data_IF_683292229355
#
_entry.id   IF_683292229355
#
_cell.length_a   1.000
_cell.length_b   1.000
_cell.length_c   1.000
_cell.angle_alpha   90.00
_cell.angle_beta   90.00
_cell.angle_gamma   90.00
#
_symmetry.space_group_name_H-M   'P 1'
#
loop_
_entity.id
_entity.type
_entity.pdbx_description
1 polymer ?
#
# COMPACT_ATOMS: atom_id res chain seq x y z
N UNK A 1 35.16 -14.03 8.75
CA UNK A 1 35.86 -12.61 9.41
C UNK A 1 33.89 -12.17 9.91
N UNK A 2 33.37 -12.25 11.07
CA UNK A 2 31.88 -12.60 11.59
C UNK A 2 31.33 -11.13 11.48
N UNK A 3 30.62 -10.68 11.26
CA UNK A 3 30.05 -9.57 11.05
C UNK A 3 29.88 -8.61 12.38
N UNK A 4 30.55 -7.74 13.02
CA UNK A 4 30.19 -7.52 14.49
C UNK A 4 29.21 -6.91 14.24
N UNK A 5 28.05 -7.32 15.28
CA UNK A 5 27.04 -6.58 15.62
C UNK A 5 26.78 -5.00 15.86
N UNK A 6 26.60 -4.48 14.52
CA UNK A 6 26.68 -2.87 15.24
C UNK A 6 25.36 -2.76 16.23
N UNK A 7 25.61 -2.35 17.22
CA UNK A 7 25.05 -1.99 18.20
C UNK A 7 24.64 -0.02 18.14
N UNK A 8 23.11 -0.18 17.19
CA UNK A 8 23.23 1.07 17.11
C UNK A 8 22.42 1.81 18.03
N UNK A 9 22.72 3.47 17.82
CA UNK A 9 21.74 4.21 18.89
C UNK A 9 20.28 4.36 18.65
N UNK A 10 20.06 4.74 19.95
CA UNK A 10 17.91 4.61 20.26
C UNK A 10 17.41 5.05 19.23
N UNK A 11 18.23 6.56 18.63
CA UNK A 11 17.76 7.82 17.97
C UNK A 11 17.97 7.33 16.43
N UNK A 12 17.14 6.02 16.34
CA UNK A 12 17.13 5.58 14.65
C UNK A 12 15.93 6.34 13.58
N UNK A 13 15.49 7.68 14.34
CA UNK A 13 13.83 7.81 13.78
C UNK A 13 14.41 7.93 11.63
N UNK A 14 13.27 7.23 11.25
CA UNK A 14 12.97 7.82 9.68
C UNK A 14 12.99 9.21 9.55
N UNK A 15 14.06 9.70 8.47
CA UNK A 15 13.84 10.83 8.19
C UNK A 15 13.31 11.33 6.92
N UNK A 16 12.64 11.78 6.82
CA UNK A 16 11.67 12.52 5.65
C UNK A 16 12.35 13.66 5.17
N UNK A 17 12.38 13.47 3.87
CA UNK A 17 12.71 14.92 3.09
C UNK A 17 11.39 15.28 2.40
N UNK A 18 11.13 16.55 2.88
CA UNK A 18 10.23 17.64 2.12
C UNK A 18 10.62 18.70 0.97
N UNK A 19 10.16 18.00 -0.26
CA UNK A 19 10.12 19.21 -1.11
C UNK A 19 9.26 20.00 -1.85
N UNK A 20 9.49 21.16 -1.51
CA UNK A 20 8.31 22.17 -1.87
C UNK A 20 8.93 23.64 -2.07
N UNK A 21 8.19 24.95 -2.90
CA UNK A 21 7.88 26.03 -2.75
C UNK A 21 7.54 26.85 -1.14
N UNK A 22 9.15 27.83 -1.15
CA UNK A 22 9.19 27.84 0.52
C UNK A 22 7.94 28.65 0.57
N UNK A 23 7.57 29.69 -0.36
CA UNK A 23 7.05 30.82 0.24
C UNK A 23 5.62 30.51 0.10
N UNK A 24 5.12 29.75 -0.93
CA UNK A 24 3.89 29.73 -1.80
C UNK A 24 3.19 28.64 -0.93
N UNK A 25 3.53 27.75 -0.19
CA UNK A 25 3.53 26.66 0.45
C UNK A 25 3.40 26.69 2.06
N UNK A 26 3.62 27.68 2.59
CA UNK A 26 4.09 27.58 3.77
C UNK A 26 3.00 26.81 4.77
N UNK A 27 1.63 27.09 4.80
CA UNK A 27 0.86 26.48 5.04
C UNK A 27 0.88 24.52 5.12
N UNK A 28 0.77 24.34 3.78
CA UNK A 28 1.13 22.78 3.74
C UNK A 28 2.37 22.16 4.12
N UNK A 29 3.52 23.35 4.11
CA UNK A 29 4.39 22.87 4.84
C UNK A 29 4.63 22.03 6.34
N UNK A 30 3.93 23.07 6.95
CA UNK A 30 3.77 22.89 8.20
C UNK A 30 2.70 21.69 8.44
N UNK A 31 2.15 21.40 7.58
CA UNK A 31 0.42 20.33 7.69
C UNK A 31 1.61 19.10 7.19
N UNK A 32 2.61 19.17 6.59
CA UNK A 32 3.77 17.86 6.35
C UNK A 32 4.43 17.54 7.69
N UNK A 33 4.64 18.87 7.99
CA UNK A 33 5.91 18.64 9.40
C UNK A 33 5.21 18.13 10.45
N UNK A 34 3.89 18.52 10.95
CA UNK A 34 2.80 18.04 11.56
C UNK A 34 2.44 16.65 11.35
N UNK A 35 2.22 15.89 10.32
CA UNK A 35 1.72 14.66 9.47
C UNK A 35 3.20 13.66 10.02
N UNK A 36 4.46 14.03 9.70
CA UNK A 36 5.52 13.28 9.91
C UNK A 36 5.70 13.28 11.41
N UNK A 37 5.50 14.09 12.09
CA UNK A 37 6.54 14.29 13.45
C UNK A 37 4.63 13.70 14.12
N UNK A 38 4.29 13.74 14.23
CA UNK A 38 3.06 12.99 14.57
C UNK A 38 2.91 11.28 14.60
N UNK A 39 3.02 11.01 13.12
CA UNK A 39 3.62 9.03 12.99
C UNK A 39 5.45 9.77 13.73
N UNK A 40 6.07 9.99 14.94
CA UNK A 40 7.60 10.29 15.40
C UNK A 40 8.48 9.99 14.56
N UNK A 41 8.39 10.72 13.41
CA UNK A 41 9.37 10.62 12.04
C UNK A 41 10.18 12.19 12.36
N UNK A 42 11.12 11.82 11.65
CA UNK A 42 11.99 13.08 11.03
C UNK A 42 11.91 14.14 10.30
N UNK A 43 11.07 15.11 10.35
CA UNK A 43 10.98 15.91 8.98
C UNK A 43 12.17 16.72 8.71
N UNK A 44 12.88 16.66 7.35
CA UNK A 44 14.14 17.04 6.99
C UNK A 44 13.35 18.07 5.67
N UNK A 45 13.47 19.13 6.28
CA UNK A 45 13.34 20.35 5.37
C UNK A 45 14.09 21.51 5.25
N UNK A 46 14.18 21.99 3.75
CA UNK A 46 15.32 22.95 3.40
C UNK A 46 14.58 24.30 4.12
N UNK A 47 14.86 25.29 5.06
CA UNK A 47 14.88 26.58 5.60
C UNK A 47 15.36 27.68 5.61
N UNK A 48 14.71 28.85 4.90
CA UNK A 48 15.58 29.59 4.51
C UNK A 48 16.26 30.35 5.74
N UNK A 49 17.63 30.45 5.77
CA UNK A 49 18.12 30.93 7.18
C UNK A 49 19.49 31.18 7.24
N UNK A 50 20.48 31.97 7.67
CA UNK A 50 21.82 31.87 7.67
C UNK A 50 22.60 30.23 7.45
N UNK A 51 23.42 29.94 6.43
CA UNK A 51 23.99 28.70 6.61
C UNK A 51 25.30 28.57 6.38
N UNK A 52 26.55 28.39 6.84
CA UNK A 52 27.62 28.07 6.16
C UNK A 52 28.24 27.73 5.23
N UNK A 53 27.05 27.22 4.40
CA UNK A 53 27.22 26.36 2.82
C UNK A 53 26.34 26.91 2.19
N UNK A 54 26.77 26.94 0.52
CA UNK A 54 25.68 26.93 -0.54
C UNK A 54 24.27 26.32 -0.33
N UNK A 55 23.15 26.51 -0.56
CA UNK A 55 22.17 26.26 -0.14
C UNK A 55 22.08 24.15 -1.11
N UNK A 56 22.69 24.16 -2.24
CA UNK A 56 22.76 22.62 -3.29
C UNK A 56 23.51 21.71 -2.27
N UNK A 57 24.54 22.13 -1.64
CA UNK A 57 25.31 21.13 -0.88
C UNK A 57 24.72 20.72 0.71
N UNK A 58 23.92 21.82 0.64
CA UNK A 58 22.47 22.10 2.30
C UNK A 58 21.64 20.63 1.62
N UNK A 59 20.92 20.96 0.50
CA UNK A 59 19.70 19.59 0.42
C UNK A 59 20.34 18.33 -0.16
N UNK A 60 21.33 18.64 -1.17
CA UNK A 60 21.82 17.00 -1.56
C UNK A 60 22.46 16.30 -0.30
N UNK A 61 22.89 17.07 0.53
CA UNK A 61 23.19 15.87 2.17
C UNK A 61 22.06 16.05 2.86
N UNK A 62 21.52 16.77 3.20
CA UNK A 62 19.68 16.18 3.39
C UNK A 62 18.97 15.15 3.06
N UNK A 63 19.23 15.14 1.81
CA UNK A 63 18.90 14.11 0.77
C UNK A 63 19.17 13.06 0.94
N UNK A 64 20.73 12.97 0.81
CA UNK A 64 21.13 11.49 1.50
C UNK A 64 20.94 10.49 2.48
N UNK A 65 20.92 11.45 3.54
CA UNK A 65 20.62 10.91 4.59
C UNK A 65 19.09 10.67 5.11
N UNK A 66 18.09 10.98 3.89
CA UNK A 66 16.39 10.77 4.43
C UNK A 66 16.13 9.72 3.81
N UNK A 67 15.41 9.10 4.01
CA UNK A 67 14.61 7.63 3.63
C UNK A 67 13.56 7.34 3.09
N UNK A 68 12.84 8.47 3.12
CA UNK A 68 11.60 9.15 2.07
C UNK A 68 11.13 10.27 1.63
N UNK A 69 10.85 10.72 0.27
CA UNK A 69 10.62 12.10 -0.22
C UNK A 69 9.31 11.97 -0.23
N UNK A 70 9.18 13.40 0.49
CA UNK A 70 7.77 13.77 0.01
C UNK A 70 7.72 15.09 -0.87
N UNK A 71 7.01 15.31 -2.18
CA UNK A 71 7.36 16.22 -3.01
C UNK A 71 5.39 16.60 -2.87
N UNK A 72 5.50 18.05 -2.39
CA UNK A 72 4.49 18.91 -2.53
C UNK A 72 4.73 20.30 -3.63
N UNK A 73 4.01 20.27 -4.87
CA UNK A 73 3.81 20.95 -5.79
C UNK A 73 2.61 21.90 -5.95
N UNK A 74 2.54 23.17 -6.13
CA UNK A 74 1.42 24.14 -6.79
C UNK A 74 1.83 24.89 -8.22
N UNK A 75 2.07 25.78 -7.67
CA UNK A 75 1.94 27.15 -8.95
C UNK A 75 3.67 27.04 -9.62
N UNK A 76 4.49 27.49 -8.43
CA UNK A 76 5.74 28.21 -8.80
C UNK A 76 6.44 26.62 -8.95
N UNK A 77 7.69 27.07 -10.74
CA UNK A 77 8.58 26.05 -10.66
C UNK A 77 10.07 26.25 -9.43
N UNK A 78 9.99 27.04 -8.78
CA UNK A 78 11.10 27.44 -7.53
C UNK A 78 12.03 28.24 -8.00
N UNK A 79 13.16 28.80 -7.26
CA UNK A 79 14.41 29.87 -8.06
C UNK A 79 15.49 28.27 -8.70
N UNK A 80 15.81 29.21 -9.73
CA UNK A 80 17.27 28.58 -10.18
C UNK A 80 18.08 29.63 -10.18
N UNK A 81 19.40 29.07 -9.99
CA UNK A 81 20.37 29.40 -9.22
C UNK A 81 21.16 29.79 -10.63
N UNK A 82 22.22 31.22 -10.50
CA UNK A 82 22.91 31.37 -11.34
C UNK A 82 23.55 30.23 -11.89
N UNK A 83 23.56 30.15 -12.90
CA UNK A 83 24.77 29.28 -14.28
C UNK A 83 23.92 27.71 -13.65
N UNK A 84 22.99 27.46 -13.18
CA UNK A 84 22.01 26.35 -13.12
C UNK A 84 21.23 26.00 -14.40
N UNK A 85 20.46 25.24 -14.36
CA UNK A 85 19.20 24.96 -15.66
C UNK A 85 18.44 24.74 -15.43
N UNK A 86 18.00 23.91 -14.11
CA UNK A 86 17.08 23.47 -13.16
C UNK A 86 17.09 24.44 -11.83
N UNK A 87 15.29 23.96 -11.14
CA UNK A 87 15.35 24.77 -10.11
C UNK A 87 15.96 23.37 -9.27
N UNK A 88 15.77 24.03 -7.92
CA UNK A 88 16.28 22.90 -6.80
C UNK A 88 15.01 22.16 -6.38
N UNK A 89 13.97 22.20 -6.90
CA UNK A 89 12.80 21.47 -6.38
C UNK A 89 12.58 20.61 -7.72
N UNK A 90 13.21 20.71 -8.88
CA UNK A 90 13.46 19.80 -9.95
C UNK A 90 14.88 18.49 -9.47
N UNK A 91 15.84 19.69 -9.13
CA UNK A 91 17.31 18.52 -8.82
C UNK A 91 17.20 18.03 -7.62
N UNK A 92 16.20 17.82 -6.60
CA UNK A 92 15.58 17.53 -5.50
C UNK A 92 14.78 16.23 -6.00
N UNK A 93 14.01 16.46 -6.70
CA UNK A 93 13.37 15.43 -7.33
C UNK A 93 13.59 14.43 -8.17
N UNK A 94 15.05 14.46 -9.10
CA UNK A 94 16.01 13.75 -9.43
C UNK A 94 16.57 13.08 -8.89
N UNK A 95 17.39 13.67 -7.87
CA UNK A 95 18.16 13.23 -7.16
C UNK A 95 17.37 12.23 -5.66
N UNK A 96 16.41 11.94 -5.98
CA UNK A 96 15.01 11.21 -4.55
C UNK A 96 15.14 9.89 -5.53
N UNK A 97 15.58 9.60 -6.93
CA UNK A 97 14.92 8.72 -7.25
C UNK A 97 14.83 6.98 -6.50
N UNK A 98 16.50 7.05 -6.08
CA UNK A 98 16.29 5.70 -5.23
C UNK A 98 15.90 5.57 -4.02
N UNK A 99 14.28 7.08 -3.45
CA UNK A 99 13.86 6.82 -2.45
C UNK A 99 12.92 6.48 -2.26
N UNK A 100 11.61 5.73 -1.88
CA UNK A 100 9.98 6.21 -1.69
C UNK A 100 9.42 7.45 -2.04
N UNK A 101 9.17 7.74 -3.32
CA UNK A 101 8.45 8.98 -3.26
C UNK A 101 7.10 9.23 -3.20
N UNK A 102 6.14 10.33 -2.09
CA UNK A 102 5.19 10.69 -1.71
C UNK A 102 4.57 11.78 -2.51
N UNK A 103 4.04 11.74 -3.38
CA UNK A 103 3.96 13.22 -4.14
C UNK A 103 2.66 13.91 -4.36
N UNK A 104 2.45 14.86 -3.87
CA UNK A 104 1.07 15.95 -3.68
C UNK A 104 0.85 16.99 -4.98
N UNK A 105 -0.27 16.72 -5.76
CA UNK A 105 -0.50 18.62 -6.15
C UNK A 105 -1.59 19.18 -5.87
N UNK A 106 -1.13 20.46 -5.51
CA UNK A 106 -2.37 21.31 -4.94
C UNK A 106 -3.05 21.81 -5.96
N UNK A 107 -4.39 21.93 -5.74
CA UNK A 107 -5.35 22.02 -6.75
C UNK A 107 -6.60 22.98 -6.37
N UNK A 108 -7.27 24.23 -7.04
CA UNK A 108 -6.77 24.15 -8.55
C UNK A 108 -5.26 25.06 -8.40
N UNK A 109 -4.59 25.02 -9.78
CA UNK A 109 -3.40 25.82 -9.75
C UNK A 109 -3.81 26.59 -11.51
N UNK A 110 -3.69 27.67 -10.67
CA UNK A 110 -4.66 28.44 -12.39
C UNK A 110 -3.49 29.40 -13.47
N UNK A 111 -2.63 29.74 -11.72
CA UNK A 111 -1.35 30.54 -12.57
C UNK A 111 0.03 29.23 -12.62
N UNK A 112 -0.11 28.16 -12.88
CA UNK A 112 1.18 27.40 -12.99
C UNK A 112 2.34 27.41 -14.02
N UNK A 113 3.21 27.59 -13.68
CA UNK A 113 4.25 27.94 -14.67
C UNK A 113 4.69 26.99 -15.47
N UNK A 114 5.18 26.94 -16.50
CA UNK A 114 4.88 26.41 -17.42
C UNK A 114 6.26 25.40 -17.61
N UNK A 115 7.29 25.90 -16.77
CA UNK A 115 8.50 24.54 -16.70
C UNK A 115 7.82 23.80 -15.51
N UNK A 116 7.37 24.09 -14.15
CA UNK A 116 6.33 23.27 -13.58
C UNK A 116 5.71 22.21 -14.27
N UNK A 117 4.87 22.61 -15.17
CA UNK A 117 4.01 21.87 -15.71
C UNK A 117 4.97 20.82 -16.15
N UNK A 118 6.03 21.03 -17.22
CA UNK A 118 6.83 20.28 -17.75
C UNK A 118 7.42 19.04 -16.45
N UNK A 119 7.54 19.62 -15.52
CA UNK A 119 8.07 18.94 -14.63
C UNK A 119 7.49 17.34 -14.23
N UNK A 120 5.93 18.15 -14.08
CA UNK A 120 4.78 17.29 -13.68
C UNK A 120 4.07 16.54 -14.52
N UNK A 121 4.13 16.61 -15.68
CA UNK A 121 4.13 15.75 -16.52
C UNK A 121 4.77 14.79 -16.65
N UNK A 122 6.26 14.81 -16.76
CA UNK A 122 7.26 13.71 -16.67
C UNK A 122 7.03 13.22 -15.50
N UNK A 123 6.47 13.54 -14.21
CA UNK A 123 6.14 12.46 -12.86
C UNK A 123 5.24 11.89 -13.02
N UNK A 124 4.45 12.07 -14.20
CA UNK A 124 3.04 11.38 -14.97
C UNK A 124 3.59 10.39 -15.64
N UNK A 125 4.53 10.55 -16.40
CA UNK A 125 4.48 9.51 -17.37
C UNK A 125 5.38 8.69 -16.87
N UNK A 126 6.58 9.24 -15.81
CA UNK A 126 7.94 8.01 -15.30
C UNK A 126 7.14 6.89 -15.05
N UNK A 127 5.65 6.17 -14.33
CA UNK A 127 4.99 5.43 -14.35
C UNK A 127 5.37 4.95 -12.97
N UNK A 128 6.21 5.15 -12.26
CA UNK A 128 6.67 5.06 -10.83
C UNK A 128 6.45 5.37 -9.88
N UNK A 129 5.75 6.39 -9.98
CA UNK A 129 5.04 6.97 -8.55
C UNK A 129 3.77 7.27 -9.02
N UNK A 130 3.21 6.95 -7.84
CA UNK A 130 1.67 7.56 -7.74
C UNK A 130 1.66 8.95 -6.84
N UNK A 131 0.54 9.64 -7.35
CA UNK A 131 -0.01 11.20 -6.77
C UNK A 131 -0.78 11.38 -6.31
N UNK A 132 -1.39 11.84 -5.56
CA UNK A 132 -2.36 12.78 -4.72
C UNK A 132 -2.96 14.12 -5.27
N UNK A 133 -3.59 14.82 -5.21
CA UNK A 133 -4.67 15.68 -5.80
C UNK A 133 -4.76 15.94 -4.45
N UNK A 134 -4.88 17.71 -3.63
CA UNK A 134 -5.27 18.12 -2.51
C UNK A 134 -5.94 19.57 -2.93
N UNK A 135 -6.66 20.08 -2.00
CA UNK A 135 -6.91 20.94 -2.22
C UNK A 135 -6.72 21.93 -0.77
N UNK A 136 -6.52 21.45 0.53
CA UNK A 136 -6.19 22.42 1.74
C UNK A 136 -4.85 21.95 2.31
N UNK A 137 -4.43 22.59 3.26
CA UNK A 137 -3.59 21.66 4.74
C UNK A 137 -3.47 20.74 5.57
N UNK A 138 -5.40 20.53 5.99
CA UNK A 138 -5.84 19.91 6.32
C UNK A 138 -5.72 18.07 5.44
N UNK A 139 -6.67 18.11 4.65
CA UNK A 139 -6.40 17.56 3.33
C UNK A 139 -5.20 16.70 3.37
N UNK A 140 -4.28 17.80 2.95
CA UNK A 140 -2.76 17.39 2.74
C UNK A 140 -2.22 16.48 4.34
N UNK A 141 -2.19 17.07 5.39
CA UNK A 141 -1.94 16.55 6.57
C UNK A 141 -2.33 14.96 6.31
N UNK A 142 -3.76 14.90 6.25
CA UNK A 142 -4.51 13.50 6.33
C UNK A 142 -3.57 12.52 4.99
N UNK A 143 -3.56 12.91 4.07
CA UNK A 143 -2.88 12.36 3.11
C UNK A 143 -1.30 11.49 3.49
N UNK A 144 -1.00 12.44 3.79
CA UNK A 144 0.53 12.17 4.13
C UNK A 144 0.89 11.44 5.16
N UNK A 145 -0.02 11.43 6.16
CA UNK A 145 -0.04 10.34 7.72
C UNK A 145 -0.45 9.44 7.57
N UNK A 146 -1.43 9.09 6.41
CA UNK A 146 -2.34 7.69 6.02
C UNK A 146 -0.72 6.94 4.70
N UNK A 147 -0.52 7.71 3.79
CA UNK A 147 0.76 7.13 2.47
C UNK A 147 1.91 6.89 3.11
N UNK A 148 2.61 7.94 4.69
CA UNK A 148 3.45 7.49 4.97
C UNK A 148 3.20 5.86 6.34
N UNK A 149 1.94 6.27 6.78
CA UNK A 149 1.84 4.72 7.56
C UNK A 149 1.98 3.35 6.93
N UNK A 150 1.42 3.84 5.28
CA UNK A 150 1.29 2.40 4.61
C UNK A 150 2.59 1.76 4.64
N UNK A 151 3.45 3.08 3.86
CA UNK A 151 4.86 3.16 3.61
C UNK A 151 5.83 2.28 4.85
N UNK A 152 5.44 2.84 6.26
CA UNK A 152 6.18 2.07 6.86
C UNK A 152 5.63 0.97 7.50
N UNK A 153 4.35 0.72 7.40
CA UNK A 153 4.05 -0.81 7.36
C UNK A 153 4.72 -1.67 6.59
N UNK A 154 4.55 -1.70 5.09
CA UNK A 154 5.10 -2.05 3.72
C UNK A 154 6.53 -2.29 4.08
N UNK A 155 7.68 -1.23 5.05
CA UNK A 155 8.65 -1.64 5.09
C UNK A 155 9.31 -2.37 6.35
N UNK A 156 8.48 -2.51 7.30
CA UNK A 156 8.57 -3.10 8.36
C UNK A 156 8.19 -4.67 7.90
N UNK A 157 7.31 -5.03 6.97
CA UNK A 157 6.99 -6.07 6.67
C UNK A 157 8.16 -6.77 6.03
N UNK A 158 8.65 -5.97 4.80
CA UNK A 158 10.33 -6.13 4.15
C UNK A 158 11.38 -6.65 5.65
N UNK A 159 11.65 -6.03 6.17
CA UNK A 159 12.51 -5.87 7.25
C UNK A 159 12.59 -7.15 8.27
N UNK A 160 11.31 -7.86 9.10
CA UNK A 160 11.27 -8.61 9.20
C UNK A 160 12.23 -10.17 9.72
N UNK A 161 13.17 -10.45 10.54
CA UNK A 161 13.70 -11.33 10.82
C UNK A 161 13.07 -12.47 10.26
N UNK A 162 13.41 -12.88 8.85
CA UNK A 162 13.25 -13.91 8.44
C UNK A 162 13.39 -13.92 6.75
N UNK A 163 13.82 -13.00 6.44
CA UNK A 163 14.14 -13.09 4.68
C UNK A 163 15.48 -12.48 4.71
N UNK A 164 16.20 -13.69 5.03
CA UNK A 164 17.41 -13.64 4.35
C UNK A 164 17.91 -13.61 2.64
N UNK A 165 18.19 -12.42 2.14
CA UNK A 165 18.05 -12.85 0.32
C UNK A 165 18.33 -13.35 -0.19
N UNK A 166 17.60 -14.80 -0.56
CA UNK A 166 17.62 -15.44 -1.97
C UNK A 166 17.50 -13.74 -2.73
N UNK A 167 18.10 -13.77 -3.76
CA UNK A 167 18.04 -12.48 -4.62
C UNK A 167 16.54 -12.66 -5.94
N UNK A 168 15.57 -12.04 -5.69
CA UNK A 168 14.21 -12.04 -7.01
C UNK A 168 13.63 -11.44 -6.38
N UNK A 169 13.01 -9.98 -7.07
CA UNK A 169 12.27 -9.22 -6.63
C UNK A 169 11.11 -10.12 -7.00
N UNK A 170 10.05 -9.92 -5.72
CA UNK A 170 8.43 -10.22 -5.56
C UNK A 170 7.91 -10.40 -7.45
N UNK A 171 7.54 -11.61 -7.52
CA UNK A 171 7.13 -11.74 -8.81
C UNK A 171 5.60 -11.20 -8.80
N UNK A 172 5.39 -10.09 -9.63
CA UNK A 172 4.26 -9.65 -9.45
C UNK A 172 2.89 -10.90 -8.96
N UNK A 173 1.80 -10.10 -8.25
CA UNK A 173 1.24 -11.27 -7.59
C UNK A 173 0.80 -12.97 -7.12
N UNK A 174 2.06 -12.28 -6.27
CA UNK A 174 2.82 -13.27 -5.38
C UNK A 174 1.47 -13.12 -3.92
N UNK A 175 1.14 -13.99 -2.85
CA UNK A 175 0.86 -13.80 -1.80
C UNK A 175 1.45 -12.83 -0.98
N UNK A 176 1.12 -12.32 -0.35
CA UNK A 176 1.73 -11.41 1.17
C UNK A 176 2.18 -13.09 1.83
N UNK A 177 3.69 -12.81 2.58
CA UNK A 177 3.51 -13.68 4.01
C UNK A 177 3.72 -13.15 5.07
N UNK A 178 2.62 -13.56 5.74
CA UNK A 178 2.05 -13.01 6.76
C UNK A 178 3.01 -13.12 8.32
N UNK A 179 3.64 -11.70 8.85
CA UNK A 179 4.21 -12.10 10.04
C UNK A 179 4.28 -12.42 11.08
N UNK A 180 3.23 -12.78 11.15
CA UNK A 180 2.04 -13.64 12.50
C UNK A 180 1.23 -14.44 12.00
N UNK A 181 1.09 -15.73 12.97
CA UNK A 181 -0.11 -17.06 12.47
C UNK A 181 -1.10 -15.97 12.48
N UNK A 182 -2.48 -17.01 11.59
CA UNK A 182 -3.71 -16.26 12.08
C UNK A 182 -4.70 -17.12 13.35
N UNK A 183 -4.63 -15.84 13.99
CA UNK A 183 -5.39 -16.53 15.45
C UNK A 183 -6.83 -16.56 15.40
N UNK A 184 -7.52 -17.37 16.10
CA UNK A 184 -8.69 -17.83 16.29
C UNK A 184 -10.00 -17.65 15.07
N UNK A 185 -9.22 -17.56 13.69
CA UNK A 185 -10.25 -17.66 12.03
C UNK A 185 -9.84 -19.46 11.82
N UNK A 186 -9.48 -20.52 12.32
CA UNK A 186 -9.24 -21.81 11.70
C UNK A 186 -10.61 -22.15 11.60
N UNK A 187 -11.74 -21.89 11.97
CA UNK A 187 -13.03 -22.26 11.64
C UNK A 187 -13.42 -21.50 10.30
N UNK A 188 -13.49 -20.38 10.29
CA UNK A 188 -13.74 -19.62 9.07
C UNK A 188 -12.89 -19.50 7.62
N UNK A 189 -11.57 -20.23 8.14
CA UNK A 189 -10.60 -20.68 7.24
C UNK A 189 -11.27 -21.46 6.52
N UNK A 190 -11.29 -22.93 7.33
CA UNK A 190 -11.82 -24.13 7.07
C UNK A 190 -13.50 -24.11 6.46
N UNK A 191 -14.29 -23.42 7.29
CA UNK A 191 -15.45 -23.19 6.42
C UNK A 191 -15.56 -22.16 4.60
N UNK A 192 -14.77 -21.46 4.32
CA UNK A 192 -14.25 -20.42 3.33
C UNK A 192 -13.57 -21.72 1.76
N UNK A 193 -12.57 -22.51 2.58
CA UNK A 193 -12.08 -23.45 1.89
C UNK A 193 -13.40 -25.26 1.49
N UNK A 194 -14.18 -25.14 2.35
CA UNK A 194 -15.43 -26.13 1.97
C UNK A 194 -16.29 -25.35 1.43
N UNK A 195 -16.93 -24.02 1.14
CA UNK A 195 -17.49 -23.29 0.32
C UNK A 195 -16.84 -23.28 -0.71
N UNK A 196 -15.22 -22.85 -1.42
CA UNK A 196 -14.70 -23.33 -2.35
C UNK A 196 -14.65 -24.10 -3.09
N UNK A 197 -14.60 -25.34 -2.47
CA UNK A 197 -14.60 -26.77 -3.31
C UNK A 197 -16.05 -27.24 -3.26
N UNK A 198 -17.07 -26.84 -2.86
CA UNK A 198 -18.34 -26.98 -4.08
C UNK A 198 -18.57 -27.12 -5.42
N UNK A 199 -19.29 -27.62 -5.78
CA UNK A 199 -19.31 -27.65 -7.36
C UNK A 199 -20.71 -26.49 -7.59
N UNK A 200 -19.75 -25.38 -8.84
CA UNK A 200 -20.32 -24.29 -9.23
C UNK A 200 -19.68 -23.01 -8.38
N UNK A 201 -19.43 -23.00 -7.21
CA UNK A 201 -18.46 -21.85 -6.37
C UNK A 201 -17.42 -21.36 -7.36
N UNK A 202 -17.38 -20.22 -7.86
CA UNK A 202 -16.24 -19.78 -7.96
C UNK A 202 -16.23 -17.80 -7.65
N UNK A 203 -16.95 -17.20 -6.59
CA UNK A 203 -16.64 -16.22 -6.34
C UNK A 203 -17.15 -16.25 -4.82
N UNK A 204 -16.30 -16.21 -3.93
CA UNK A 204 -16.81 -15.77 -2.67
C UNK A 204 -16.21 -14.38 -2.51
N UNK A 205 -16.57 -13.39 -1.93
CA UNK A 205 -16.63 -12.59 -0.92
C UNK A 205 -16.89 -12.35 0.46
N UNK A 206 -15.34 -12.40 0.84
CA UNK A 206 -15.79 -11.87 2.23
C UNK A 206 -15.70 -10.77 2.51
N UNK A 207 -17.00 -10.28 3.17
CA UNK A 207 -17.73 -9.19 3.63
C UNK A 207 -17.65 -8.78 4.71
N UNK A 208 -17.79 -7.85 5.65
CA UNK A 208 -17.25 -7.03 6.88
C UNK A 208 -16.79 -5.71 7.27
N UNK A 209 -16.80 -5.35 8.35
CA UNK A 209 -16.48 -3.84 8.75
C UNK A 209 -14.25 -4.02 8.41
N UNK A 210 -13.66 -2.32 8.26
CA UNK A 210 -12.60 -2.37 8.36
C UNK A 210 -12.28 -2.92 9.35
N UNK A 211 -10.81 -3.34 9.40
CA UNK A 211 -10.12 -3.93 10.38
C UNK A 211 -10.60 -5.28 11.08
N UNK A 212 -11.35 -5.75 10.27
CA UNK A 212 -12.12 -7.29 10.79
C UNK A 212 -10.99 -8.54 10.72
N UNK A 213 -10.60 -7.97 9.88
CA UNK A 213 -9.31 -9.13 9.31
C UNK A 213 -9.88 -9.86 8.07
N UNK A 214 -10.31 -9.89 6.99
CA UNK A 214 -10.90 -10.19 5.57
C UNK A 214 -9.51 -10.49 4.78
N UNK A 215 -8.65 -9.40 4.94
CA UNK A 215 -7.61 -9.91 4.04
C UNK A 215 -6.78 -10.78 4.82
N UNK A 216 -6.67 -10.74 6.06
CA UNK A 216 -5.71 -11.50 6.38
C UNK A 216 -6.19 -12.91 6.14
N UNK A 217 -7.75 -13.19 6.57
CA UNK A 217 -8.37 -14.26 6.39
C UNK A 217 -8.29 -14.89 4.54
N UNK A 218 -8.71 -14.05 3.54
CA UNK A 218 -8.38 -14.54 2.47
C UNK A 218 -7.25 -15.18 1.87
N UNK A 219 -5.66 -14.43 2.48
CA UNK A 219 -4.44 -14.33 2.09
C UNK A 219 -4.23 -15.95 2.64
N UNK A 220 -4.92 -16.41 4.22
CA UNK A 220 -4.54 -17.71 4.68
C UNK A 220 -5.51 -18.63 4.21
N UNK A 221 -6.39 -18.37 3.45
CA UNK A 221 -7.14 -19.22 2.66
C UNK A 221 -6.77 -19.58 1.31
N UNK A 222 -6.30 -18.67 0.90
CA UNK A 222 -5.55 -18.64 -0.82
C UNK A 222 -4.82 -19.10 -0.58
N UNK A 223 -3.78 -19.15 0.27
CA UNK A 223 -2.23 -19.94 0.74
C UNK A 223 -2.79 -21.81 0.75
N UNK A 224 -3.78 -21.81 1.62
CA UNK A 224 -4.28 -23.22 1.71
C UNK A 224 -4.92 -23.64 0.16
N UNK A 225 -5.44 -23.28 -0.70
CA UNK A 225 -6.24 -23.56 -1.84
C UNK A 225 -5.38 -23.60 -2.82
N UNK A 226 -4.26 -22.81 -2.55
CA UNK A 226 -3.20 -23.25 -3.87
C UNK A 226 -2.73 -24.05 -3.96
N UNK A 227 -2.51 -25.19 -2.97
CA UNK A 227 -1.53 -26.67 -3.36
C UNK A 227 -2.70 -27.31 -4.50
N UNK A 228 -4.20 -26.79 -4.18
CA UNK A 228 -5.34 -27.76 -5.33
C UNK A 228 -5.36 -27.14 -6.96
N UNK A 229 -4.54 -25.71 -7.09
CA UNK A 229 -4.96 -25.34 -8.31
C UNK A 229 -3.46 -25.24 -9.15
N UNK A 230 -3.33 -25.72 -9.83
CA UNK A 230 -2.42 -26.12 -10.94
C UNK A 230 -1.13 -25.04 -11.33
N UNK A 231 -2.12 -23.59 -11.77
CA UNK A 231 -1.33 -22.51 -12.36
C UNK A 231 -1.17 -21.61 -10.98
N UNK A 232 -1.62 -22.04 -9.58
CA UNK A 232 -1.42 -21.42 -8.16
C UNK A 232 -2.55 -20.69 -8.20
N UNK A 233 -1.91 -19.02 -7.16
CA UNK A 233 -2.81 -18.24 -6.69
C UNK A 233 -2.20 -16.82 -7.18
N UNK A 234 -2.80 -15.89 -7.24
CA UNK A 234 -2.68 -14.69 -7.77
C UNK A 234 -3.52 -14.00 -6.66
N UNK A 235 -2.45 -12.83 -6.03
CA UNK A 235 -2.48 -11.85 -5.45
C UNK A 235 -2.87 -10.45 -5.98
N UNK A 236 -3.87 -9.88 -5.78
CA UNK A 236 -4.26 -7.98 -6.18
C UNK A 236 -4.76 -7.11 -5.11
N UNK A 237 -4.00 -6.30 -4.99
CA UNK A 237 -4.04 -5.45 -3.73
C UNK A 237 -5.18 -4.54 -4.98
N UNK A 238 -6.25 -3.93 -4.02
CA UNK A 238 -7.01 -2.83 -4.79
C UNK A 238 -7.13 -1.56 -4.18
N UNK A 239 -6.51 -1.59 -3.10
CA UNK A 239 -6.90 -0.48 -1.41
C UNK A 239 -6.36 1.00 -2.28
N UNK A 240 -5.26 1.32 -3.45
CA UNK A 240 -4.76 2.39 -3.60
C UNK A 240 -5.57 2.86 -5.13
N UNK A 241 -6.59 2.13 -5.27
CA UNK A 241 -7.58 2.21 -6.48
C UNK A 241 -8.35 3.27 -6.42
N UNK A 242 -8.30 3.82 -7.52
CA UNK A 242 -9.82 5.00 -7.25
C UNK A 242 -10.73 5.27 -8.35
N UNK A 243 -10.13 4.49 -9.84
CA UNK A 243 -11.25 4.07 -11.14
C UNK A 243 -11.02 2.47 -11.39
N UNK A 244 -12.35 2.45 -11.72
CA UNK A 244 -12.61 0.55 -12.10
C UNK A 244 -12.00 0.56 -13.28
N UNK A 245 -11.43 1.60 -14.55
CA UNK A 245 -10.69 1.18 -15.51
C UNK A 245 -9.18 0.53 -14.71
N UNK A 246 -8.50 0.75 -13.73
CA UNK A 246 -7.61 0.03 -13.53
C UNK A 246 -7.29 -0.94 -12.50
N UNK A 247 -8.81 -1.51 -12.75
CA UNK A 247 -8.31 -3.22 -11.84
C UNK A 247 -8.28 -4.12 -13.20
N UNK A 248 -8.32 -3.91 -14.12
CA UNK A 248 -7.81 -4.94 -15.62
C UNK A 248 -6.78 -5.02 -15.30
N UNK A 249 -6.11 -3.29 -15.93
CA UNK A 249 -4.22 -3.31 -15.92
C UNK A 249 -3.73 -4.31 -14.20
N UNK A 250 -4.05 -3.86 -13.37
CA UNK A 250 -3.70 -4.35 -11.85
C UNK A 250 -3.70 -5.96 -11.88
N UNK A 251 -4.63 -6.87 -12.08
CA UNK A 251 -4.99 -8.18 -12.23
C UNK A 251 -3.74 -8.73 -13.55
N UNK A 252 -3.86 -7.72 -14.67
CA UNK A 252 -2.58 -8.11 -15.57
C UNK A 252 -1.14 -8.44 -15.07
N UNK A 253 -0.91 -7.01 -14.39
CA UNK A 253 0.26 -6.62 -13.74
C UNK A 253 0.27 -7.96 -12.81
N UNK A 254 -0.60 -8.42 -12.14
CA UNK A 254 -0.53 -9.46 -10.83
C UNK A 254 -0.44 -11.23 -11.41
N UNK A 255 -0.77 -11.32 -12.54
CA UNK A 255 -0.87 -12.04 -13.50
C UNK A 255 0.83 -12.43 -14.50
N UNK A 256 1.54 -11.57 -14.32
CA UNK A 256 2.87 -10.64 -15.01
C UNK A 256 3.09 -10.31 -16.60
N UNK A 257 1.68 -10.70 -17.15
CA UNK A 257 1.27 -9.96 -18.38
C UNK A 257 1.44 -8.49 -18.88
N UNK A 258 2.51 -8.75 -19.57
CA UNK A 258 2.90 -7.24 -20.48
C UNK A 258 1.74 -7.48 -21.73
N UNK A 259 0.87 -6.35 -21.72
CA UNK A 259 -0.36 -6.07 -22.03
C UNK A 259 -0.08 -4.64 -22.98
N UNK A 260 -0.80 -4.44 -24.42
CA UNK A 260 -0.72 -3.28 -25.08
C UNK A 260 -2.26 -2.54 -24.79
N UNK A 261 -2.49 -1.20 -24.69
CA UNK A 261 -3.53 -0.48 -24.59
C UNK A 261 -4.81 -1.44 -25.95
N UNK A 262 -5.39 -1.34 -25.02
CA UNK A 262 -7.10 -1.84 -26.20
C UNK A 262 -7.42 -2.90 -26.33
N UNK A 263 -6.39 -4.08 -25.84
CA UNK A 263 -6.77 -5.53 -25.90
C UNK A 263 -6.78 -6.27 -24.45
N UNK A 264 -6.69 -5.07 -23.70
CA UNK A 264 -6.65 -5.70 -22.09
C UNK A 264 -6.98 -6.83 -21.58
N UNK A 265 -8.74 -6.77 -21.67
CA UNK A 265 -9.59 -7.55 -21.34
C UNK A 265 -9.88 -9.00 -22.06
N UNK A 266 -9.46 -8.48 -23.51
CA UNK A 266 -9.45 -9.83 -24.41
C UNK A 266 -7.94 -10.40 -23.80
N UNK A 267 -6.93 -10.12 -23.65
CA UNK A 267 -5.79 -10.81 -23.22
C UNK A 267 -5.75 -11.49 -21.87
N UNK A 268 -6.54 -10.79 -21.12
CA UNK A 268 -6.87 -11.74 -19.86
C UNK A 268 -7.78 -12.62 -20.03
N UNK A 269 -8.75 -12.50 -20.25
CA UNK A 269 -9.67 -13.45 -20.91
C UNK A 269 -8.88 -14.77 -21.86
N UNK A 270 -8.08 -14.61 -22.40
CA UNK A 270 -7.26 -15.66 -23.33
C UNK A 270 -6.48 -16.55 -22.45
N UNK A 271 -5.56 -15.55 -21.60
CA UNK A 271 -4.98 -15.93 -20.79
C UNK A 271 -5.36 -16.96 -19.64
N UNK A 272 -6.20 -16.10 -18.91
CA UNK A 272 -6.81 -17.36 -18.00
C UNK A 272 -7.64 -18.19 -18.31
N UNK A 273 -8.05 -18.38 -19.65
CA UNK A 273 -9.41 -19.43 -20.07
C UNK A 273 -8.52 -21.35 -20.21
N UNK A 274 -7.22 -21.52 -20.71
CA UNK A 274 -6.95 -22.45 -20.10
C UNK A 274 -6.22 -23.14 -18.57
N UNK A 275 -6.38 -21.96 -17.78
CA UNK A 275 -6.34 -22.03 -16.52
C UNK A 275 -7.06 -22.60 -15.19
N UNK A 276 -6.63 -23.37 -14.11
CA UNK A 276 -6.94 -23.30 -13.29
C UNK A 276 -6.02 -22.79 -11.53
N UNK A 277 -6.50 -21.21 -11.76
CA UNK A 277 -6.18 -20.19 -10.72
C UNK A 277 -7.08 -19.71 -9.69
N UNK A 278 -6.39 -19.82 -8.44
CA UNK A 278 -6.98 -18.55 -7.92
C UNK A 278 -6.87 -16.87 -7.72
N UNK A 279 -7.95 -16.32 -8.21
CA UNK A 279 -7.59 -14.75 -7.93
C UNK A 279 -7.85 -14.39 -6.65
N UNK A 280 -7.14 -13.48 -5.52
CA UNK A 280 -7.68 -12.95 -4.40
C UNK A 280 -7.29 -11.81 -4.51
N UNK A 281 -8.67 -11.20 -4.51
CA UNK A 281 -8.51 -9.25 -4.76
C UNK A 281 -9.03 -8.82 -3.52
N UNK A 282 -8.40 -8.03 -2.83
CA UNK A 282 -8.45 -7.55 -1.63
C UNK A 282 -8.89 -5.87 -1.83
N UNK A 283 -9.48 -5.36 -0.95
CA UNK A 283 -10.37 -4.28 -0.68
C UNK A 283 -11.11 -3.68 -1.89
N UNK A 284 -11.79 -4.39 -2.69
CA UNK A 284 -12.73 -4.31 -3.68
C UNK A 284 -13.57 -3.48 -3.69
N UNK A 285 -14.50 -3.38 -2.27
CA UNK A 285 -14.90 -1.67 -2.23
C UNK A 285 -14.69 -0.63 -2.43
N UNK A 286 -13.27 -0.21 -3.22
CA UNK A 286 -12.82 1.11 -3.45
C UNK A 286 -13.10 1.07 -5.20
N UNK A 287 -13.53 -0.40 -5.86
CA UNK A 287 -13.79 0.10 -7.14
C UNK A 287 -14.71 -1.25 -7.64
N UNK A 288 -15.84 -0.74 -7.12
CA UNK A 288 -17.09 -1.83 -6.98
C UNK A 288 -17.61 -1.61 -8.28
N UNK A 289 -17.58 -0.70 -8.96
CA UNK A 289 -17.68 -0.80 -10.57
C UNK A 289 -17.06 -1.52 -11.78
N UNK A 290 -16.52 -1.91 -11.09
CA UNK A 290 -15.41 -2.77 -11.72
C UNK A 290 -16.07 -4.43 -12.04
N UNK A 291 -17.03 -4.67 -11.02
CA UNK A 291 -17.48 -5.96 -10.97
C UNK A 291 -18.16 -6.05 -12.12
N UNK A 292 -18.54 -5.70 -12.63
CA UNK A 292 -18.96 -6.24 -14.10
C UNK A 292 -18.17 -7.16 -15.00
N UNK A 293 -16.91 -6.13 -15.04
CA UNK A 293 -15.80 -6.52 -15.75
C UNK A 293 -14.88 -8.15 -15.11
N UNK A 294 -15.08 -8.37 -14.04
CA UNK A 294 -14.97 -9.44 -13.27
C UNK A 294 -15.97 -10.99 -13.40
N UNK A 295 -17.09 -10.46 -13.60
CA UNK A 295 -18.34 -11.10 -13.99
C UNK A 295 -17.67 -11.83 -15.59
N UNK A 296 -17.47 -11.49 -16.75
CA UNK A 296 -17.39 -10.96 -17.80
C UNK A 296 -15.52 -12.34 -17.80
N UNK A 297 -15.00 -12.10 -16.99
CA UNK A 297 -13.43 -13.45 -16.79
C UNK A 297 -14.24 -14.73 -15.45
N UNK A 298 -14.57 -14.73 -15.29
CA UNK A 298 -15.70 -15.66 -14.92
C UNK A 298 -15.93 -16.40 -16.11
N UNK A 299 -16.99 -15.71 -17.15
CA UNK A 299 -17.71 -16.40 -17.73
C UNK A 299 -16.45 -17.12 -19.00
N UNK A 300 -15.48 -16.17 -19.10
CA UNK A 300 -14.31 -16.80 -19.82
C UNK A 300 -13.88 -17.64 -19.70
N UNK A 301 -13.39 -18.04 -18.30
CA UNK A 301 -12.28 -18.73 -17.48
C UNK A 301 -13.11 -19.65 -16.52
N UNK A 302 -13.12 -20.85 -17.39
CA UNK A 302 -14.28 -21.67 -16.66
C UNK A 302 -13.25 -22.25 -15.33
N UNK A 303 -11.98 -22.24 -15.20
CA UNK A 303 -11.01 -22.63 -14.51
C UNK A 303 -10.52 -21.51 -12.99
N UNK A 304 -11.21 -20.72 -13.58
CA UNK A 304 -10.79 -19.35 -12.75
C UNK A 304 -11.92 -19.64 -11.62
N UNK A 305 -11.30 -18.94 -10.05
CA UNK A 305 -11.73 -18.94 -8.72
C UNK A 305 -11.56 -17.35 -8.45
N UNK A 306 -12.74 -16.97 -7.45
CA UNK A 306 -11.89 -15.03 -7.39
C UNK A 306 -12.44 -16.19 -5.60
N UNK A 307 -11.28 -15.09 -4.85
CA UNK A 307 -11.79 -14.57 -3.56
C UNK A 307 -11.76 -13.12 -3.07
N UNK A 308 -12.56 -12.58 -3.07
CA UNK A 308 -12.49 -10.72 -2.75
C UNK A 308 -12.80 -10.63 -1.67
N UNK A 309 -12.34 -9.49 -0.90
CA UNK A 309 -12.54 -9.13 0.29
C UNK A 309 -12.81 -7.66 -0.33
N UNK A 310 -14.07 -6.90 0.57
CA UNK A 310 -15.28 -6.28 0.47
C UNK A 310 -15.72 -5.41 1.45
N UNK A 311 -16.10 -4.26 1.79
CA UNK A 311 -16.76 -4.17 2.76
C UNK A 311 -18.33 -4.42 2.40
N UNK A 312 -18.72 -4.78 1.14
CA UNK A 312 -20.00 -4.91 0.69
C UNK A 312 -20.12 -5.94 -0.17
N UNK A 313 -21.17 -6.95 -0.69
CA UNK A 313 -21.40 -7.54 -1.58
C UNK A 313 -21.19 -6.89 -3.03
N UNK A 314 -20.50 -7.84 -3.74
CA UNK A 314 -20.58 -6.85 -5.25
C UNK A 314 -21.11 -7.24 -5.94
N UNK A 315 -22.49 -8.31 -5.41
CA UNK A 315 -23.52 -8.32 -6.25
C UNK A 315 -23.71 -8.74 -8.17
N UNK A 316 -22.88 -9.84 -8.34
CA UNK A 316 -22.65 -10.84 -9.56
C UNK A 316 -23.42 -11.54 -9.45
N UNK A 317 -23.73 -12.20 -10.50
CA UNK A 317 -23.93 -13.71 -10.07
C UNK A 317 -23.29 -14.61 -10.09
N UNK A 318 -23.96 -15.46 -9.04
CA UNK A 318 -22.97 -16.81 -8.63
C UNK A 318 -21.59 -16.25 -7.50
N UNK A 319 -21.86 -15.24 -6.93
CA UNK A 319 -21.37 -14.89 -5.80
C UNK A 319 -21.98 -15.45 -4.18
N UNK A 320 -21.10 -15.89 -3.91
CA UNK A 320 -21.44 -16.16 -2.33
C UNK A 320 -21.29 -15.39 -1.49
N UNK A 321 -21.31 -14.87 -0.63
CA UNK A 321 -21.20 -13.98 0.30
C UNK A 321 -20.60 -14.37 1.61
N UNK A 322 -19.59 -14.60 2.28
CA UNK A 322 -19.04 -14.59 3.66
C UNK A 322 -18.59 -13.96 4.98
N UNK A 323 -19.67 -13.76 5.49
CA UNK A 323 -19.69 -12.20 6.77
C UNK A 323 -18.27 -13.00 7.59
N UNK A 324 -17.55 -11.74 7.48
CA UNK A 324 -16.34 -12.20 8.51
C UNK A 324 -16.55 -11.36 9.78
N UNK A 325 -17.38 -12.25 11.28
CA UNK A 325 -17.31 -11.82 12.31
C UNK A 325 -15.82 -11.14 13.14
N UNK A 326 -16.71 -9.91 13.82
CA UNK A 326 -15.35 -9.76 14.66
C UNK A 326 -14.70 -10.71 15.60
N UNK A 327 -13.71 -10.90 15.99
CA UNK A 327 -13.17 -11.64 17.35
C UNK A 327 -14.00 -11.84 18.52
N UNK A 328 -14.29 -13.22 18.71
CA UNK A 328 -15.31 -13.29 19.81
C UNK A 328 -14.21 -12.22 21.57
N UNK A 329 -15.03 -11.76 21.77
CA UNK A 329 -14.49 -11.25 22.84
C UNK A 329 -15.01 -11.80 24.46
N UNK A 330 -14.45 -11.83 25.48
CA UNK A 330 -14.84 -11.75 27.08
C UNK A 330 -15.89 -11.43 27.67
N UNK A 331 -17.02 -11.64 27.82
CA UNK A 331 -17.55 -11.14 28.44
C UNK A 331 -17.31 -10.63 29.71
N UNK A 332 -18.30 -9.00 30.15
CA UNK A 332 -17.74 -7.90 30.72
C UNK A 332 -17.77 -8.31 32.52
N UNK A 333 -18.15 -9.62 32.37
CA UNK A 333 -18.27 -10.34 34.17
C UNK A 333 -17.74 -11.46 33.53
N UNK A 334 -16.21 -11.50 33.13
CA UNK A 334 -15.03 -12.71 33.01
C UNK A 334 -14.49 -12.43 33.79
N UNK A 335 -14.02 -13.04 35.12
CA UNK A 335 -13.29 -12.92 35.91
C UNK A 335 -11.57 -13.42 35.86
N UNK A 336 -10.84 -12.37 36.01
CA UNK A 336 -9.69 -11.56 35.40
C UNK A 336 -8.31 -12.69 35.60
N UNK A 337 -9.04 -14.27 35.40
CA UNK A 337 -7.74 -15.24 34.98
C UNK A 337 -7.51 -14.69 34.01
N UNK A 338 -6.43 -14.54 33.94
CA UNK A 338 -5.06 -14.23 32.52
C UNK A 338 -4.89 -15.56 31.92
N UNK A 339 -4.67 -16.41 32.29
CA UNK A 339 -5.24 -17.73 31.42
C UNK A 339 -6.48 -18.00 30.89
N UNK A 340 -7.29 -17.79 31.44
CA UNK A 340 -8.65 -18.35 30.98
C UNK A 340 -8.85 -16.86 29.76
N UNK A 341 -8.59 -15.60 29.96
CA UNK A 341 -8.45 -14.90 29.03
C UNK A 341 -7.84 -15.01 27.87
N UNK A 342 -6.43 -15.74 27.85
CA UNK A 342 -6.07 -15.73 26.66
C UNK A 342 -6.49 -17.45 25.97
N UNK A 343 -7.88 -17.61 26.44
CA UNK A 343 -8.27 -18.38 25.54
C UNK A 343 -9.33 -17.76 24.28
N UNK A 344 -9.29 -16.46 24.47
CA UNK A 344 -10.18 -15.55 23.38
C UNK A 344 -9.33 -14.76 22.36
N UNK A 345 -9.70 -15.04 21.41
CA UNK A 345 -8.23 -14.56 20.18
C UNK A 345 -7.75 -13.53 20.07
N UNK A 346 -9.36 -12.23 20.49
CA UNK A 346 -9.24 -11.23 20.69
C UNK A 346 -7.95 -10.54 21.60
N UNK A 347 -8.26 -11.38 22.92
CA UNK A 347 -7.19 -10.85 23.93
C UNK A 347 -5.51 -11.71 23.60
N UNK A 348 -5.63 -12.91 22.92
CA UNK A 348 -4.23 -13.37 22.54
C UNK A 348 -3.66 -12.52 21.65
N UNK A 349 -4.57 -11.86 20.48
CA UNK A 349 -3.90 -10.95 19.44
C UNK A 349 -3.73 -9.76 20.00
N UNK A 350 -4.19 -9.25 20.84
CA UNK A 350 -3.85 -8.38 21.83
C UNK A 350 -2.75 -7.79 22.50
N UNK A 351 -2.58 -9.05 23.22
CA UNK A 351 -1.10 -9.63 23.82
C UNK A 351 -0.27 -9.68 23.19
N UNK A 352 -0.25 -10.31 21.99
CA UNK A 352 0.78 -10.36 21.09
C UNK A 352 1.22 -9.26 20.42
N UNK A 353 0.26 -8.42 19.97
CA UNK A 353 0.40 -6.84 19.75
C UNK A 353 1.31 -6.25 20.35
N UNK A 354 0.99 -6.25 21.78
CA UNK A 354 1.54 -5.32 23.24
C UNK A 354 2.95 -6.01 23.23
N UNK A 355 3.48 -7.40 23.01
CA UNK A 355 4.70 -7.45 23.58
C UNK A 355 5.75 -7.12 22.11
N UNK A 356 5.04 -6.99 20.85
CA UNK A 356 5.71 -6.55 19.67
C UNK A 356 5.86 -5.09 19.56
N UNK A 357 5.07 -4.80 20.37
CA UNK A 357 5.07 -2.44 20.42
C UNK A 357 6.77 -2.06 21.07
N UNK A 358 6.85 -1.15 21.54
CA UNK A 358 7.86 -0.77 22.08
C UNK A 358 7.99 -1.01 23.58
N UNK A 359 8.92 -1.50 24.15
CA UNK A 359 8.04 -1.71 25.48
C UNK A 359 7.73 -0.51 26.55
N UNK A 360 7.19 -1.40 27.08
CA UNK A 360 6.67 -0.23 28.21
C UNK A 360 7.61 -0.62 29.45
#
# INVERSE_FOLDING_TARGET
MAEADIIRTPDQRVRVFVSSALAELAAERQAVRDAVTRLRLVPVMFELGARPHPPRPVYRAYLAQSQVFVGVYWQSYGWVAPGEQISGLEDEYRLSARLPRLIYFKSPAPDRELRLAQLLARIRDEGGVSYHHFSDPAELQQLVENDLAVLLSERFEMTGPGHAATGGAPLAGALPVPATPLLGREQEAAAIEDLVARDGVRLVTLTGPGGVGKSRLMVEVARRLGQGFADGVRFVELAAMSAPELVAPAIAEGLGLSTSAGRLTADLESYLRPRRLVLALDNFEQVLRAAPMLAGLLAAAPGLEVLATSRTVLRLSGEHEFPVPPLPVPPADAVADPEQLRRYASVSLFAERARRGPGL
#
